data_IF_639073702991
#
_entry.id   IF_639073702991
#
_cell.length_a   1.000
_cell.length_b   1.000
_cell.length_c   1.000
_cell.angle_alpha   90.00
_cell.angle_beta   90.00
_cell.angle_gamma   90.00
#
_symmetry.space_group_name_H-M   'P 1'
#
loop_
_entity.id
_entity.type
_entity.pdbx_description
1 polymer ?
#
# COMPACT_ATOMS: atom_id res chain seq x y z
N UNK A 1 -16.14 3.83 16.94
CA UNK A 1 -15.90 2.02 16.00
C UNK A 1 -14.96 2.28 15.16
N UNK A 2 -14.12 1.51 15.10
CA UNK A 2 -13.11 0.88 15.00
C UNK A 2 -13.42 0.19 13.21
N UNK A 3 -13.33 0.37 12.39
CA UNK A 3 -14.03 -0.14 10.62
C UNK A 3 -12.52 -0.84 10.30
N UNK A 4 -12.97 -1.68 9.66
CA UNK A 4 -11.83 -2.77 9.01
C UNK A 4 -10.96 -1.57 7.69
N UNK A 5 -11.80 -0.22 7.57
CA UNK A 5 -10.98 0.25 6.83
C UNK A 5 -9.71 0.94 6.98
N UNK A 6 -9.56 0.90 8.19
CA UNK A 6 -8.35 1.14 8.72
C UNK A 6 -6.74 0.79 8.70
N UNK A 7 -7.25 -0.46 8.42
CA UNK A 7 -5.86 -1.69 8.01
C UNK A 7 -5.29 -1.82 6.59
N UNK A 8 -5.96 -1.47 5.52
CA UNK A 8 -6.06 -0.70 4.23
C UNK A 8 -5.38 1.13 4.20
N UNK A 9 -4.43 1.00 3.06
CA UNK A 9 -3.86 2.49 2.56
C UNK A 9 -5.28 3.50 1.95
N UNK A 10 -4.89 4.37 2.37
CA UNK A 10 -5.66 5.25 1.76
C UNK A 10 -6.30 4.94 0.16
N UNK A 11 -6.97 5.16 -0.75
CA UNK A 11 -7.70 5.10 -1.76
C UNK A 11 -6.77 5.81 -2.91
N UNK A 12 -6.00 7.22 -2.73
CA UNK A 12 -5.26 8.00 -3.21
C UNK A 12 -3.57 7.30 -3.38
N UNK A 13 -3.10 6.67 -2.21
CA UNK A 13 -2.16 5.87 -2.00
C UNK A 13 -2.44 4.47 -2.81
N UNK A 14 -3.12 3.75 -2.98
CA UNK A 14 -3.34 2.59 -4.06
C UNK A 14 -3.43 3.27 -4.76
N UNK A 15 -3.96 4.43 -5.65
CA UNK A 15 -3.66 4.62 -7.02
C UNK A 15 -2.19 5.17 -7.08
N UNK A 16 -1.74 5.94 -6.80
CA UNK A 16 -0.02 5.81 -7.01
C UNK A 16 0.53 4.76 -7.05
N UNK A 17 0.26 3.38 -6.04
CA UNK A 17 0.62 2.02 -6.09
C UNK A 17 0.47 1.01 -7.00
N UNK A 18 -0.33 1.37 -8.08
CA UNK A 18 -0.86 0.73 -9.17
C UNK A 18 -0.57 1.40 -10.45
N UNK A 19 0.11 2.98 -10.27
CA UNK A 19 1.01 3.51 -11.11
C UNK A 19 2.41 3.59 -11.52
N UNK A 20 2.75 2.49 -10.47
CA UNK A 20 4.22 2.19 -10.36
C UNK A 20 4.24 0.52 -9.98
N UNK A 21 3.22 0.01 -10.50
CA UNK A 21 3.29 -1.70 -11.16
C UNK A 21 2.91 -2.38 -9.50
N UNK A 22 2.59 -2.14 -8.78
CA UNK A 22 1.71 -2.98 -7.68
C UNK A 22 1.11 -3.89 -8.29
N UNK A 23 1.49 -5.31 -7.97
CA UNK A 23 0.53 -6.34 -8.72
C UNK A 23 0.17 -7.53 -7.65
N UNK A 24 0.33 -7.31 -6.31
CA UNK A 24 0.06 -8.41 -5.17
C UNK A 24 -1.49 -8.54 -5.94
N UNK A 25 -1.88 -9.62 -5.08
CA UNK A 25 -3.66 -9.96 -4.89
C UNK A 25 -4.04 -9.45 -3.84
N UNK A 26 -4.80 -8.35 -3.93
CA UNK A 26 -5.40 -7.56 -3.19
C UNK A 26 -7.40 -8.40 -2.57
N UNK A 27 -7.49 -9.09 -1.06
CA UNK A 27 -8.75 -9.73 -0.69
C UNK A 27 -9.96 -8.48 -1.37
N UNK A 28 -9.30 -7.11 -1.21
CA UNK A 28 -10.35 -5.99 -1.36
C UNK A 28 -9.73 -4.56 -2.87
N UNK A 29 -10.89 -4.21 -3.22
CA UNK A 29 -10.63 -3.32 -4.19
C UNK A 29 -11.44 -1.92 -4.07
N UNK A 30 -10.77 -0.79 -4.36
CA UNK A 30 -12.15 0.38 -4.91
C UNK A 30 -12.81 0.82 -5.90
N UNK A 31 -13.57 0.65 -5.76
CA UNK A 31 -14.40 1.01 -6.73
C UNK A 31 -14.90 2.80 -6.60
N UNK A 32 -14.94 3.81 -7.65
CA UNK A 32 -15.20 5.20 -7.83
C UNK A 32 -16.45 5.14 -7.17
N UNK A 33 -17.27 6.31 -6.10
CA UNK A 33 -16.16 6.56 -5.71
C UNK A 33 -15.76 6.68 -4.15
N UNK A 34 -14.45 6.04 -4.29
CA UNK A 34 -13.74 5.47 -3.01
C UNK A 34 -14.33 4.27 -2.10
N UNK A 35 -15.54 3.39 -2.46
CA UNK A 35 -15.58 2.17 -1.92
C UNK A 35 -15.04 1.09 -1.97
N UNK A 36 -14.65 0.52 -0.59
CA UNK A 36 -13.97 -1.24 -0.82
C UNK A 36 -14.93 -2.28 -1.02
N UNK A 37 -14.82 -3.28 -1.80
CA UNK A 37 -15.74 -4.14 -2.36
C UNK A 37 -14.58 -5.09 -2.30
N UNK A 38 -15.58 -6.17 -1.89
CA UNK A 38 -14.76 -7.58 -1.91
C UNK A 38 -15.24 -8.45 -3.14
N UNK A 39 -14.65 -9.70 -3.86
CA UNK A 39 -15.21 -10.70 -5.05
C UNK A 39 -15.29 -11.01 -4.20
N UNK A 40 -16.55 -11.88 -4.60
CA UNK A 40 -17.45 -13.10 -4.04
C UNK A 40 -18.23 -14.02 -5.07
N UNK A 41 -18.27 -15.33 -5.20
CA UNK A 41 -19.11 -16.14 -6.22
C UNK A 41 -20.51 -16.16 -6.09
N UNK A 42 -20.94 -15.90 -5.01
CA UNK A 42 -22.41 -16.01 -4.71
C UNK A 42 -23.20 -14.40 -5.68
N UNK A 43 -23.82 -15.24 -6.70
CA UNK A 43 -25.14 -13.87 -7.25
C UNK A 43 -26.08 -13.97 -6.86
N UNK A 44 -26.90 -15.12 -6.19
CA UNK A 44 -27.94 -15.53 -5.32
C UNK A 44 -28.25 -15.31 -4.08
N UNK A 45 -29.05 -14.76 -4.08
CA UNK A 45 -30.27 -14.29 -2.58
C UNK A 45 -29.20 -13.55 -1.35
N UNK A 46 -29.43 -12.42 -1.12
CA UNK A 46 -29.39 -11.84 -0.13
C UNK A 46 -29.01 -12.86 1.32
N UNK A 47 -28.23 -13.28 1.45
CA UNK A 47 -27.58 -14.39 3.20
C UNK A 47 -26.01 -12.52 3.23
N UNK A 48 -25.92 -12.61 4.31
CA UNK A 48 -25.58 -11.49 5.07
C UNK A 48 -23.80 -11.87 5.76
N UNK A 49 -23.93 -13.33 5.34
CA UNK A 49 -22.92 -13.93 5.65
C UNK A 49 -21.87 -14.30 4.81
N UNK A 50 -20.46 -14.45 4.43
CA UNK A 50 -19.86 -15.12 3.46
C UNK A 50 -18.87 -15.93 3.90
N UNK A 51 -18.69 -17.22 3.80
CA UNK A 51 -18.05 -17.91 3.81
C UNK A 51 -16.09 -17.72 3.33
N UNK A 52 -15.30 -18.01 4.21
CA UNK A 52 -13.80 -17.39 3.86
C UNK A 52 -13.26 -18.53 2.33
N UNK A 53 -13.72 -19.66 2.22
CA UNK A 53 -13.63 -20.03 0.69
C UNK A 53 -14.70 -19.47 0.02
N UNK A 54 -15.59 -18.73 -0.17
CA UNK A 54 -15.90 -18.14 -1.22
C UNK A 54 -15.07 -16.59 -1.98
N UNK A 55 -14.43 -16.22 -0.81
CA UNK A 55 -13.82 -14.69 -1.05
C UNK A 55 -12.21 -15.22 -1.49
N UNK A 56 -11.81 -14.66 -2.83
CA UNK A 56 -10.97 -14.53 -3.90
C UNK A 56 -10.02 -13.03 -3.26
N UNK A 57 -8.78 -13.30 -3.47
CA UNK A 57 -7.69 -12.05 -3.93
C UNK A 57 -7.54 -12.23 -5.08
N UNK A 58 -7.37 -10.70 -5.90
CA UNK A 58 -6.89 -10.52 -6.90
C UNK A 58 -6.31 -9.27 -7.19
N UNK A 59 -5.55 -9.63 -8.28
CA UNK A 59 -4.75 -8.49 -8.68
C UNK A 59 -5.56 -7.71 -9.47
N UNK A 60 -6.71 -6.55 -9.08
CA UNK A 60 -7.48 -5.44 -9.82
C UNK A 60 -6.87 -4.53 -10.97
N UNK A 61 -5.91 -4.29 -10.51
CA UNK A 61 -4.58 -3.48 -10.87
C UNK A 61 -4.65 -3.53 -12.62
N UNK A 62 -4.81 -5.12 -13.07
CA UNK A 62 -4.72 -5.57 -13.96
C UNK A 62 -6.27 -4.92 -14.67
N UNK A 63 -7.09 -4.77 -14.42
CA UNK A 63 -8.63 -4.58 -14.77
C UNK A 63 -8.73 -3.54 -15.84
N UNK A 64 -9.32 -2.98 -16.74
CA UNK A 64 -9.86 -2.11 -17.44
C UNK A 64 -10.71 -1.40 -16.62
N UNK A 65 -11.36 -1.70 -16.00
CA UNK A 65 -12.10 -0.90 -15.18
C UNK A 65 -11.41 0.03 -14.31
N UNK A 66 -11.99 1.17 -13.57
CA UNK A 66 -11.54 2.15 -13.36
C UNK A 66 -11.55 1.55 -11.36
N UNK A 67 -11.23 0.66 -11.42
CA UNK A 67 -10.57 -0.38 -10.39
C UNK A 67 -8.79 -0.07 -9.50
N UNK A 68 -8.76 0.30 -8.28
CA UNK A 68 -7.50 -0.46 -7.57
C UNK A 68 -7.49 -1.33 -6.97
N UNK A 69 -6.08 -2.04 -6.42
CA UNK A 69 -6.60 -2.98 -5.75
C UNK A 69 -6.34 -2.32 -4.47
N UNK A 70 -6.95 -2.75 -3.41
CA UNK A 70 -6.93 -2.07 -1.88
C UNK A 70 -6.28 -2.62 -0.81
N UNK A 71 -4.67 -2.77 -1.10
CA UNK A 71 -4.07 -3.49 -0.35
C UNK A 71 -3.86 -2.79 1.34
N UNK A 72 -3.27 -4.09 2.18
CA UNK A 72 -2.95 -3.68 3.45
C UNK A 72 -1.96 -2.88 3.71
N UNK A 73 -1.88 -1.90 4.85
CA UNK A 73 -0.06 -1.95 4.57
C UNK A 73 1.11 -2.52 5.15
N UNK A 74 0.68 -3.88 5.37
CA UNK A 74 1.52 -4.91 5.34
C UNK A 74 1.44 -5.65 4.07
N UNK A 75 0.42 -5.51 2.72
CA UNK A 75 1.12 -6.31 1.76
C UNK A 75 2.02 -5.06 1.25
N UNK A 76 1.81 -4.18 1.29
CA UNK A 76 2.82 -2.66 0.62
C UNK A 76 3.70 -2.73 1.12
N UNK A 77 4.23 -3.05 2.76
CA UNK A 77 5.44 -2.91 3.32
C UNK A 77 6.12 -4.55 2.70
N UNK A 78 5.22 -5.47 2.45
CA UNK A 78 5.77 -6.95 1.71
C UNK A 78 6.72 -6.62 0.36
N UNK A 79 5.75 -5.58 -0.18
CA UNK A 79 5.98 -6.07 -1.66
C UNK A 79 7.27 -4.72 -1.91
N UNK A 80 7.87 -3.55 -1.29
CA UNK A 80 8.46 -3.00 -1.18
C UNK A 80 9.93 -3.82 -0.21
N UNK A 81 9.61 -4.51 0.21
CA UNK A 81 10.83 -5.28 0.83
C UNK A 81 11.53 -6.26 -0.33
N UNK A 82 10.00 -7.00 -0.87
CA UNK A 82 10.80 -7.78 -2.56
C UNK A 82 11.53 -6.93 -3.41
N UNK A 83 11.01 -5.92 -3.60
CA UNK A 83 12.09 -4.88 -4.39
C UNK A 83 13.33 -4.05 -3.35
N UNK A 84 13.71 -4.83 -2.27
CA UNK A 84 15.07 -4.18 -1.36
C UNK A 84 14.87 -2.89 -0.65
N UNK A 85 13.67 -1.90 -0.54
CA UNK A 85 13.61 -1.01 -0.11
C UNK A 85 12.26 -1.35 1.47
N UNK A 86 13.23 -1.74 2.61
CA UNK A 86 12.93 -1.95 3.82
C UNK A 86 13.28 -0.63 4.63
N UNK A 87 11.91 -0.73 5.53
CA UNK A 87 11.45 0.49 6.31
C UNK A 87 10.64 0.29 7.69
N UNK A 88 11.05 1.08 8.41
CA UNK A 88 10.04 1.12 9.93
C UNK A 88 9.58 2.25 9.96
N UNK A 89 8.59 2.20 11.18
CA UNK A 89 7.92 3.39 11.89
C UNK A 89 7.92 3.17 13.15
N UNK A 90 8.83 4.04 13.88
CA UNK A 90 8.97 3.63 15.55
C UNK A 90 8.74 5.42 16.21
N UNK A 91 7.77 5.36 17.44
CA UNK A 91 7.41 6.36 18.17
C UNK A 91 8.80 7.17 18.38
N UNK A 92 8.93 8.31 18.47
CA UNK A 92 10.20 8.79 19.55
C UNK A 92 10.29 8.85 20.81
N UNK A 93 11.33 8.46 21.37
CA UNK A 93 11.68 8.54 22.65
C UNK A 93 10.99 9.36 23.06
N UNK A 94 10.84 10.38 23.15
CA UNK A 94 9.90 11.81 23.61
C UNK A 94 8.45 11.52 23.82
N UNK A 95 7.89 10.48 23.06
CA UNK A 95 6.99 10.24 22.64
C UNK A 95 6.09 11.68 22.18
N UNK A 96 6.57 12.59 21.39
CA UNK A 96 6.45 13.90 20.80
C UNK A 96 5.88 13.17 18.83
N UNK A 97 6.13 12.26 18.83
CA UNK A 97 6.03 11.97 17.04
C UNK A 97 6.51 10.45 16.88
N UNK A 98 6.93 10.40 15.71
CA UNK A 98 7.63 9.36 15.03
C UNK A 98 8.88 9.49 14.17
N UNK A 99 9.50 8.47 14.15
CA UNK A 99 10.64 8.73 12.97
C UNK A 99 10.20 7.17 12.25
N UNK A 100 10.65 7.96 10.42
CA UNK A 100 10.32 6.98 9.73
C UNK A 100 11.75 6.56 9.17
N UNK A 101 12.55 5.43 9.39
CA UNK A 101 13.74 5.18 8.83
C UNK A 101 13.54 3.87 7.62
N UNK A 102 14.66 4.56 6.21
CA UNK A 102 14.09 3.27 5.21
C UNK A 102 15.96 2.87 4.81
N UNK A 103 15.92 2.00 4.11
CA UNK A 103 17.18 1.37 4.16
C UNK A 103 16.97 0.75 2.73
N UNK A 104 18.00 1.55 1.69
CA UNK A 104 18.10 0.69 0.26
C UNK A 104 19.00 1.11 -0.51
N UNK A 105 19.76 0.12 -1.32
CA UNK A 105 20.97 0.49 -2.07
C UNK A 105 22.04 0.75 -1.54
N UNK A 106 22.42 0.79 -0.16
CA UNK A 106 23.45 1.12 1.30
C UNK A 106 23.47 2.47 1.47
N UNK A 107 22.07 3.13 1.02
CA UNK A 107 21.34 4.36 1.65
C UNK A 107 20.78 4.51 2.63
N UNK A 108 20.98 5.09 3.42
CA UNK A 108 19.79 5.19 4.82
C UNK A 108 19.29 6.50 5.08
N UNK A 109 17.85 6.89 4.91
CA UNK A 109 17.28 7.73 4.90
C UNK A 109 16.18 7.47 6.40
N UNK A 110 16.46 8.61 7.50
CA UNK A 110 16.17 8.71 9.00
C UNK A 110 14.96 10.05 8.28
N UNK A 111 13.52 10.25 8.73
CA UNK A 111 12.50 11.27 8.57
C UNK A 111 12.15 11.30 10.13
N UNK A 112 11.82 12.34 10.65
CA UNK A 112 11.26 12.87 11.84
C UNK A 112 10.13 13.15 11.77
N UNK A 113 8.80 13.05 12.24
CA UNK A 113 7.50 13.43 12.00
C UNK A 113 6.95 13.91 13.43
N UNK A 114 7.03 15.18 13.73
CA UNK A 114 6.52 16.07 14.97
C UNK A 114 4.67 15.75 14.82
N UNK A 115 4.38 15.85 16.10
CA UNK A 115 2.76 15.75 16.24
C UNK A 115 1.88 15.10 14.90
N UNK A 116 2.32 13.86 14.15
CA UNK A 116 1.44 13.13 13.55
C UNK A 116 1.16 12.06 14.38
N UNK A 117 0.38 10.97 13.92
CA UNK A 117 -0.62 9.85 14.63
C UNK A 117 0.37 9.03 13.48
N UNK A 118 0.12 7.55 14.25
CA UNK A 118 0.58 6.47 13.42
C UNK A 118 0.29 6.50 12.44
N UNK A 119 -0.91 6.24 11.90
CA UNK A 119 -1.73 6.28 10.97
C UNK A 119 -0.75 7.30 9.07
N UNK A 120 -0.88 8.71 10.27
CA UNK A 120 0.05 9.82 9.08
C UNK A 120 1.53 9.05 8.86
N UNK A 121 1.82 8.71 10.14
CA UNK A 121 3.12 8.49 9.92
C UNK A 121 3.66 7.23 8.68
N UNK A 122 3.11 5.98 9.22
CA UNK A 122 2.66 5.27 7.67
C UNK A 122 2.92 5.61 6.43
N UNK A 123 1.52 6.30 6.42
CA UNK A 123 1.20 7.05 5.05
C UNK A 123 2.33 7.85 4.50
N UNK A 124 2.55 9.23 5.28
CA UNK A 124 4.02 9.86 4.68
C UNK A 124 5.25 8.27 3.84
N UNK A 125 5.45 7.68 5.04
CA UNK A 125 6.26 6.18 4.98
C UNK A 125 5.86 5.83 3.69
N UNK A 126 5.13 5.15 3.25
CA UNK A 126 4.43 4.70 1.88
C UNK A 126 4.56 5.47 0.53
N UNK A 127 4.03 6.95 1.28
CA UNK A 127 4.89 7.82 -0.07
C UNK A 127 6.15 8.04 -0.41
N UNK A 128 7.10 8.11 0.56
CA UNK A 128 8.03 8.15 0.26
C UNK A 128 9.39 6.99 -0.34
N UNK A 129 8.56 5.57 -0.13
CA UNK A 129 9.27 4.62 -0.66
C UNK A 129 8.53 4.36 -2.11
N UNK A 130 7.16 5.14 -2.20
CA UNK A 130 6.75 5.31 -3.86
C UNK A 130 7.70 5.81 -4.56
N UNK A 131 8.24 7.45 -4.32
CA UNK A 131 8.61 8.46 -4.54
C UNK A 131 10.49 7.89 -5.23
N UNK A 132 11.11 6.82 -3.87
CA UNK A 132 12.69 6.25 -4.17
C UNK A 132 12.32 5.17 -5.39
N UNK A 133 11.50 4.36 -4.99
CA UNK A 133 10.89 3.31 -5.88
C UNK A 133 10.46 3.90 -7.62
N UNK A 134 10.08 5.06 -7.62
CA UNK A 134 9.94 5.80 -9.21
C UNK A 134 10.68 6.34 -9.57
N UNK A 135 11.70 6.61 -8.55
CA UNK A 135 13.42 7.38 -9.12
C UNK A 135 14.47 6.27 -9.83
N UNK A 136 14.29 4.88 -8.45
CA UNK A 136 15.62 4.16 -9.15
C UNK A 136 15.05 3.60 -10.62
N UNK A 137 13.96 3.31 -10.88
CA UNK A 137 12.86 2.59 -12.09
C UNK A 137 14.42 3.61 -13.00
N UNK A 138 13.57 4.51 -12.55
CA UNK A 138 14.04 5.73 -14.06
C UNK A 138 15.35 5.72 -14.21
N UNK A 139 16.60 5.86 -13.38
CA UNK A 139 17.57 5.29 -13.35
C UNK A 139 18.31 4.26 -14.05
N UNK A 140 17.87 3.40 -13.40
CA UNK A 140 17.94 1.92 -14.11
C UNK A 140 17.82 1.98 -15.52
N UNK A 141 16.52 1.99 -16.07
CA UNK A 141 15.80 2.58 -17.61
C UNK A 141 16.98 3.04 -18.28
N UNK A 142 17.71 4.34 -17.77
CA UNK A 142 18.61 4.82 -18.72
C UNK A 142 20.01 4.73 -18.78
N UNK A 143 20.32 3.51 -17.69
CA UNK A 143 21.58 3.12 -17.63
C UNK A 143 21.53 1.59 -18.78
N UNK A 144 20.67 1.30 -18.97
CA UNK A 144 20.56 0.14 -20.23
C UNK A 144 20.52 0.60 -21.91
N UNK A 145 20.36 1.47 -21.85
CA UNK A 145 20.21 2.30 -23.39
C UNK A 145 21.88 2.21 -23.92
N UNK A 146 22.78 1.41 -23.85
CA UNK A 146 24.39 1.88 -24.39
C UNK A 146 24.55 0.54 -24.34
#
# INVERSE_FOLDING_TARGET
MNTLKDIFVSYEIAEKLKEIGFDQECLFYYSYPEKIHCLTHNKTEQTSVLDIEEIWAHNTNESEEPFCSAPTYEQVFKWFREKRLFSIVYMTENKNGYEIEIEYENKHICINLFNETYKQAREQLILKLIEIYKNERIKNRSTTRV
#
